data_IF_974172739968
#
_entry.id   IF_974172739968
#
_cell.length_a   1.000
_cell.length_b   1.000
_cell.length_c   1.000
_cell.angle_alpha   90.00
_cell.angle_beta   90.00
_cell.angle_gamma   90.00
#
_symmetry.space_group_name_H-M   'P 1'
#
loop_
_entity.id
_entity.type
_entity.pdbx_description
1 polymer ?
#
# COMPACT_ATOMS: atom_id res chain seq x y z
N UNK A 1 -22.35 13.82 -7.21
CA UNK A 1 -20.86 13.96 -6.61
C UNK A 1 -20.02 14.48 -7.86
N UNK A 2 -19.18 15.50 -7.65
CA UNK A 2 -18.23 15.97 -8.32
C UNK A 2 -16.56 15.63 -7.83
N UNK A 3 -16.20 14.98 -8.93
CA UNK A 3 -14.73 14.52 -8.98
C UNK A 3 -14.34 15.37 -9.46
N UNK A 4 -12.88 16.11 -8.90
CA UNK A 4 -12.03 17.35 -9.72
C UNK A 4 -10.69 16.74 -8.90
N UNK A 5 -9.72 17.25 -9.99
CA UNK A 5 -8.35 17.06 -10.33
C UNK A 5 -7.83 18.52 -9.99
N UNK A 6 -6.29 18.44 -9.83
CA UNK A 6 -6.29 19.76 -10.42
C UNK A 6 -3.92 19.15 -10.42
N UNK A 7 -3.09 19.97 -11.21
CA UNK A 7 -2.04 19.37 -11.75
C UNK A 7 -1.20 20.73 -11.09
N UNK A 8 0.00 20.57 -10.54
CA UNK A 8 1.14 21.70 -10.72
C UNK A 8 2.29 21.07 -11.20
N UNK A 9 2.78 22.15 -12.12
CA UNK A 9 3.85 22.29 -12.35
C UNK A 9 4.55 23.20 -11.77
N UNK A 10 5.92 22.89 -11.53
CA UNK A 10 7.05 23.62 -10.78
C UNK A 10 6.41 24.60 -9.48
N UNK A 11 5.52 24.17 -8.72
CA UNK A 11 4.85 24.64 -7.92
C UNK A 11 3.52 25.35 -8.46
N UNK A 12 3.18 25.98 -9.50
CA UNK A 12 2.37 26.63 -10.35
C UNK A 12 1.56 25.80 -10.76
N UNK A 13 -0.05 26.23 -10.34
CA UNK A 13 -1.22 25.32 -11.27
C UNK A 13 -1.28 25.62 -12.28
N UNK A 14 -1.42 24.24 -13.04
CA UNK A 14 -1.72 24.19 -14.42
C UNK A 14 -2.93 25.37 -14.56
N UNK A 15 -2.57 25.65 -16.14
CA UNK A 15 -3.93 26.66 -16.70
C UNK A 15 -4.49 25.53 -17.11
N UNK A 16 -5.84 26.30 -17.62
CA UNK A 16 -6.90 25.43 -18.10
C UNK A 16 -6.70 24.53 -19.29
N UNK A 17 -5.61 25.35 -20.38
CA UNK A 17 -5.42 25.08 -21.34
C UNK A 17 -4.52 24.06 -21.47
N UNK A 18 -3.73 23.76 -20.28
CA UNK A 18 -2.96 22.44 -20.24
C UNK A 18 -3.74 21.44 -19.18
N UNK A 19 -4.48 21.77 -18.50
CA UNK A 19 -5.34 21.07 -18.34
C UNK A 19 -6.00 20.44 -19.12
N UNK A 20 -7.20 21.19 -20.04
CA UNK A 20 -7.43 20.71 -21.30
C UNK A 20 -6.08 19.50 -22.50
N UNK A 21 -5.34 20.11 -22.13
CA UNK A 21 -4.81 18.87 -23.13
C UNK A 21 -4.05 17.34 -22.83
N UNK A 22 -4.76 17.30 -21.23
CA UNK A 22 -4.73 15.98 -20.69
C UNK A 22 -5.71 14.60 -20.64
N UNK A 23 -4.84 13.88 -21.61
CA UNK A 23 -6.01 12.83 -22.09
C UNK A 23 -6.60 11.84 -20.63
N UNK A 24 -5.99 11.41 -19.69
CA UNK A 24 -5.26 10.62 -18.68
C UNK A 24 -4.10 10.97 -17.38
N UNK A 25 -4.69 10.87 -16.31
CA UNK A 25 -3.59 10.83 -15.41
C UNK A 25 -3.74 9.37 -14.97
N UNK A 26 -2.90 8.50 -14.60
CA UNK A 26 -2.95 7.08 -13.84
C UNK A 26 -1.82 7.55 -12.57
N UNK A 27 -2.41 6.95 -11.32
CA UNK A 27 -1.31 7.23 -10.35
C UNK A 27 -1.52 6.25 -9.75
N UNK A 28 0.03 5.38 -9.76
CA UNK A 28 0.23 3.75 -9.12
C UNK A 28 0.82 4.15 -7.70
N UNK A 29 -0.03 3.86 -6.60
CA UNK A 29 0.66 3.98 -5.34
C UNK A 29 1.09 2.73 -4.67
N UNK A 30 2.15 2.27 -4.40
CA UNK A 30 2.24 0.60 -3.36
C UNK A 30 2.92 0.95 -2.63
N UNK A 31 2.91 -0.25 -1.23
CA UNK A 31 3.37 -0.01 -0.34
C UNK A 31 5.09 -0.86 -0.65
N UNK A 32 6.01 0.26 -0.24
CA UNK A 32 7.20 -0.52 -0.40
C UNK A 32 7.81 -0.01 -2.01
N UNK A 33 7.24 0.56 -2.68
CA UNK A 33 7.42 0.54 -3.95
C UNK A 33 7.91 2.61 -4.36
N UNK A 34 8.69 2.87 -4.77
CA UNK A 34 7.70 4.49 -5.33
C UNK A 34 7.28 4.84 -6.24
N UNK A 35 6.28 5.79 -5.61
CA UNK A 35 5.11 5.80 -6.41
C UNK A 35 5.86 6.41 -7.44
N UNK A 36 4.28 6.26 -8.87
CA UNK A 36 4.67 6.89 -10.39
C UNK A 36 3.50 7.07 -10.53
N UNK A 37 3.15 8.13 -11.29
CA UNK A 37 2.09 8.92 -12.02
C UNK A 37 2.37 9.19 -13.33
N UNK A 38 1.71 8.43 -14.54
CA UNK A 38 1.98 8.73 -15.59
C UNK A 38 0.97 9.78 -16.57
N UNK A 39 1.33 10.43 -16.73
CA UNK A 39 0.14 11.78 -17.52
C UNK A 39 0.32 11.62 -19.07
N UNK A 40 -0.59 11.37 -19.45
CA UNK A 40 -0.58 11.13 -20.98
C UNK A 40 -1.67 12.20 -21.32
N UNK A 41 -0.74 12.96 -22.55
CA UNK A 41 -0.99 13.96 -23.02
C UNK A 41 -1.03 13.71 -25.20
N UNK A 42 -2.24 13.89 -25.32
CA UNK A 42 -2.29 13.34 -26.85
C UNK A 42 -1.17 14.82 -27.73
N UNK A 43 -0.66 14.15 -28.30
CA UNK A 43 0.08 15.52 -29.92
C UNK A 43 -0.32 15.36 -31.07
N UNK A 44 -0.36 16.35 -31.74
CA UNK A 44 -0.63 16.93 -32.78
C UNK A 44 0.77 17.44 -33.53
N UNK A 45 0.46 16.94 -34.99
CA UNK A 45 1.25 18.20 -35.98
C UNK A 45 0.63 19.34 -36.18
N UNK A 46 1.31 20.78 -36.10
CA UNK A 46 0.69 21.86 -36.61
C UNK A 46 0.85 22.18 -37.86
N UNK A 47 -0.22 23.02 -38.37
CA UNK A 47 0.52 23.27 -40.14
C UNK A 47 1.80 23.47 -40.66
N UNK A 48 2.56 23.47 -39.57
CA UNK A 48 4.29 24.16 -40.18
C UNK A 48 4.74 22.72 -39.79
N UNK A 49 3.81 21.58 -39.73
CA UNK A 49 4.95 20.48 -39.92
C UNK A 49 5.37 19.95 -38.12
N UNK A 50 5.33 20.94 -37.14
CA UNK A 50 5.86 20.62 -35.76
C UNK A 50 5.24 20.11 -35.34
N UNK A 51 5.43 19.27 -33.86
CA UNK A 51 4.28 18.78 -32.93
C UNK A 51 3.98 19.54 -32.28
N UNK A 52 2.82 20.03 -31.83
CA UNK A 52 2.32 20.73 -30.13
C UNK A 52 2.91 20.11 -28.93
N UNK A 53 3.35 21.33 -28.01
CA UNK A 53 3.47 20.40 -27.20
C UNK A 53 4.74 19.96 -26.39
N UNK A 54 5.58 19.47 -27.47
CA UNK A 54 6.77 19.06 -27.44
C UNK A 54 7.56 19.72 -26.74
N UNK A 55 7.76 21.40 -26.90
CA UNK A 55 9.01 22.21 -26.09
C UNK A 55 8.50 22.80 -25.02
N UNK A 56 7.03 22.27 -24.32
CA UNK A 56 6.80 22.95 -22.91
C UNK A 56 7.67 22.99 -22.01
N UNK A 57 8.21 24.10 -21.63
CA UNK A 57 9.04 24.14 -20.37
C UNK A 57 8.94 23.88 -19.16
N UNK A 58 7.85 23.25 -18.61
CA UNK A 58 7.12 22.82 -17.50
C UNK A 58 6.94 21.52 -17.60
N UNK A 59 7.12 20.48 -18.49
CA UNK A 59 7.15 19.27 -18.74
C UNK A 59 8.42 18.47 -19.64
N UNK A 60 9.51 20.00 -18.77
CA UNK A 60 10.98 19.17 -19.70
C UNK A 60 11.38 18.15 -18.04
N UNK A 61 12.10 17.07 -18.37
CA UNK A 61 12.55 16.37 -17.42
C UNK A 61 13.36 17.09 -15.72
N UNK A 62 13.07 16.65 -14.67
CA UNK A 62 13.10 16.90 -13.53
C UNK A 62 12.59 18.16 -13.26
N UNK A 63 11.18 18.72 -13.83
CA UNK A 63 10.17 19.65 -13.50
C UNK A 63 9.73 18.95 -12.37
N UNK A 64 9.02 19.42 -11.79
CA UNK A 64 8.26 19.15 -10.16
C UNK A 64 7.01 19.01 -10.76
N UNK A 65 6.14 18.29 -10.64
CA UNK A 65 4.67 17.65 -11.01
C UNK A 65 3.83 17.01 -9.30
N UNK A 66 3.21 17.98 -9.24
CA UNK A 66 2.15 17.45 -8.14
C UNK A 66 0.58 17.12 -8.84
N UNK A 67 0.01 16.19 -8.50
CA UNK A 67 -1.11 15.87 -8.71
C UNK A 67 -1.97 15.45 -7.29
N UNK A 68 -3.65 16.25 -7.43
CA UNK A 68 -4.10 16.30 -6.12
C UNK A 68 -5.73 16.04 -7.22
N UNK A 69 -6.51 15.53 -5.97
CA UNK A 69 -7.77 14.85 -6.27
C UNK A 69 -8.64 15.22 -4.94
N UNK A 70 -9.75 15.75 -5.65
CA UNK A 70 -10.66 16.41 -4.37
C UNK A 70 -12.45 15.58 -4.76
N UNK A 71 -13.00 15.13 -4.23
CA UNK A 71 -14.62 15.02 -3.81
C UNK A 71 -15.53 15.60 -3.58
N UNK A 72 -16.01 16.18 -4.11
CA UNK A 72 -17.27 17.03 -3.99
C UNK A 72 -16.77 18.44 -3.34
N UNK A 73 -17.16 19.12 -2.32
CA UNK A 73 -16.22 19.75 -1.03
C UNK A 73 -15.51 19.57 -0.30
N UNK A 74 -15.38 18.12 -0.42
CA UNK A 74 -13.57 18.12 0.48
C UNK A 74 -12.60 18.39 0.50
N UNK A 75 -11.48 17.89 1.07
CA UNK A 75 -10.20 18.69 1.01
C UNK A 75 -9.56 17.93 -0.21
N UNK A 76 -8.78 19.10 -0.51
CA UNK A 76 -7.43 18.34 -1.30
C UNK A 76 -6.53 17.38 -0.78
N UNK A 77 -6.45 16.55 -1.86
CA UNK A 77 -6.09 15.13 -1.01
C UNK A 77 -4.81 14.94 -2.29
N UNK A 78 -3.26 15.35 -2.04
CA UNK A 78 -2.15 14.98 -3.03
C UNK A 78 -1.77 13.77 -3.85
N UNK A 79 -1.92 13.11 -4.43
CA UNK A 79 -1.78 12.10 -4.91
C UNK A 79 -0.32 11.28 -5.26
N UNK A 80 0.35 12.68 -5.22
CA UNK A 80 2.15 12.50 -6.10
C UNK A 80 2.18 13.57 -5.80
N UNK A 81 3.54 13.77 -5.47
CA UNK A 81 4.11 15.00 -5.62
C UNK A 81 5.91 14.67 -5.96
N UNK A 82 6.39 14.61 -7.06
CA UNK A 82 7.33 14.44 -7.59
C UNK A 82 8.06 15.18 -8.55
N UNK A 83 9.06 14.20 -9.36
CA UNK A 83 9.78 14.81 -10.81
C UNK A 83 9.99 14.16 -11.81
N UNK A 84 9.71 14.74 -13.02
CA UNK A 84 9.59 13.89 -14.15
C UNK A 84 10.69 13.30 -14.69
N UNK A 85 11.14 12.09 -14.51
CA UNK A 85 12.05 10.89 -14.85
C UNK A 85 12.02 10.62 -15.78
N UNK A 86 11.04 11.15 -16.89
CA UNK A 86 11.09 10.01 -18.33
C UNK A 86 10.11 10.79 -18.95
N UNK A 87 9.98 10.05 -20.30
CA UNK A 87 8.97 10.78 -21.27
C UNK A 87 8.63 9.20 -22.19
N UNK A 88 7.64 8.78 -22.40
CA UNK A 88 7.20 8.03 -23.62
C UNK A 88 6.59 8.65 -24.35
N UNK A 89 7.28 8.54 -25.70
CA UNK A 89 6.73 9.19 -26.68
C UNK A 89 6.43 8.25 -27.85
N UNK A 90 5.00 8.33 -28.26
CA UNK A 90 4.33 7.41 -29.17
C UNK A 90 4.20 8.41 -30.47
N UNK A 91 4.61 7.89 -31.45
CA UNK A 91 4.38 8.84 -32.85
C UNK A 91 3.68 7.70 -33.53
N UNK A 92 2.47 8.19 -34.58
CA UNK A 92 1.58 7.50 -35.51
C UNK A 92 1.17 8.77 -36.69
N UNK A 93 1.02 8.09 -37.94
CA UNK A 93 0.56 8.55 -38.80
C UNK A 93 -0.73 8.42 -38.92
N UNK A 94 -1.60 7.87 -37.97
CA UNK A 94 -2.55 7.93 -37.66
C UNK A 94 -3.03 8.92 -37.29
N UNK A 95 -4.62 9.47 -37.16
CA UNK A 95 -4.63 10.88 -36.76
C UNK A 95 -5.60 10.20 -35.28
N UNK A 96 -4.64 11.02 -34.14
CA UNK A 96 -5.26 11.12 -32.75
C UNK A 96 -4.57 9.83 -31.95
N UNK A 97 -3.20 9.30 -32.77
CA UNK A 97 -2.55 7.62 -32.10
C UNK A 97 -1.27 8.42 -31.48
N UNK A 98 -0.90 9.68 -31.56
CA UNK A 98 -0.15 10.54 -31.13
C UNK A 98 0.10 10.95 -29.59
N UNK A 99 0.89 10.76 -28.70
CA UNK A 99 0.85 10.98 -27.11
C UNK A 99 2.27 10.90 -27.16
N UNK A 100 2.84 12.01 -25.87
CA UNK A 100 3.71 11.74 -25.07
C UNK A 100 3.14 11.24 -23.12
N UNK A 101 3.72 10.50 -23.21
CA UNK A 101 3.35 9.93 -21.66
C UNK A 101 4.29 10.80 -20.67
N UNK A 102 3.93 11.53 -19.56
CA UNK A 102 5.09 12.06 -18.78
C UNK A 102 5.13 10.69 -17.30
N UNK A 103 6.27 10.54 -17.24
CA UNK A 103 6.43 9.50 -15.86
C UNK A 103 7.42 10.63 -14.50
N UNK A 104 6.58 10.51 -13.73
CA UNK A 104 6.76 10.95 -12.80
C UNK A 104 6.62 10.39 -11.24
N UNK A 105 8.11 10.31 -10.67
CA UNK A 105 8.45 9.55 -9.53
C UNK A 105 8.38 10.64 -8.48
N UNK A 106 7.50 10.42 -7.32
CA UNK A 106 7.47 10.79 -5.65
C UNK A 106 9.12 11.14 -5.19
N UNK A 107 8.90 11.91 -4.41
CA UNK A 107 10.09 12.18 -3.93
C UNK A 107 11.32 11.37 -3.12
N UNK A 108 10.53 9.70 -3.03
CA UNK A 108 11.05 8.80 -2.45
C UNK A 108 12.14 8.34 -3.29
N UNK A 109 12.33 8.31 -4.63
CA UNK A 109 13.66 8.45 -5.70
C UNK A 109 14.76 9.44 -5.43
N UNK A 110 14.84 10.50 -4.52
CA UNK A 110 15.21 11.35 -4.25
C UNK A 110 17.04 10.37 -3.29
N UNK A 111 16.21 9.31 -2.77
CA UNK A 111 16.60 8.46 -1.82
C UNK A 111 17.23 7.38 -2.08
N UNK A 112 17.11 7.47 -3.42
CA UNK A 112 17.82 6.09 -4.22
C UNK A 112 18.82 6.61 -5.06
N UNK A 113 19.13 8.23 -5.57
CA UNK A 113 19.96 8.90 -6.11
C UNK A 113 21.67 8.38 -5.56
N UNK A 114 21.87 8.90 -4.74
CA UNK A 114 23.23 8.30 -3.75
C UNK A 114 23.29 7.35 -3.36
N UNK A 115 24.34 6.61 -3.43
CA UNK A 115 24.92 5.61 -2.77
C UNK A 115 26.60 5.77 -2.00
N UNK A 116 26.17 5.63 -0.62
CA UNK A 116 27.06 5.76 0.61
C UNK A 116 27.22 5.25 1.47
N UNK A 117 28.64 5.01 2.05
CA UNK A 117 28.78 4.13 3.52
C UNK A 117 28.59 5.29 4.91
N UNK A 118 27.78 4.84 5.47
CA UNK A 118 27.00 5.53 6.94
C UNK A 118 27.21 4.86 7.83
N UNK A 119 27.96 5.53 9.21
CA UNK A 119 28.11 5.24 10.31
C UNK A 119 27.27 5.39 11.49
N UNK A 120 26.53 4.38 12.00
CA UNK A 120 25.45 5.19 13.25
C UNK A 120 26.11 4.91 14.35
N UNK A 121 26.15 5.04 15.03
CA UNK A 121 26.74 4.84 16.45
C UNK A 121 25.66 5.65 17.68
N UNK A 122 25.33 4.37 18.59
CA UNK A 122 25.03 4.79 20.50
C UNK A 122 23.33 5.41 19.76
N UNK A 123 22.72 5.06 18.27
CA UNK A 123 21.50 5.54 18.11
C UNK A 123 20.84 5.01 18.18
N UNK A 124 18.90 4.83 17.96
CA UNK A 124 18.02 3.66 17.60
C UNK A 124 17.77 4.02 16.53
N UNK A 125 16.93 3.07 16.17
CA UNK A 125 16.58 2.73 14.44
C UNK A 125 16.06 3.88 14.13
N UNK A 126 15.26 4.69 14.64
CA UNK A 126 13.92 5.55 14.82
C UNK A 126 14.95 7.17 14.50
N UNK A 127 16.00 6.71 15.33
CA UNK A 127 17.00 8.23 15.52
C UNK A 127 17.98 8.62 14.13
N UNK A 128 18.13 6.99 13.30
CA UNK A 128 18.70 6.79 12.11
C UNK A 128 17.92 7.36 11.00
N UNK A 129 16.52 6.69 11.28
CA UNK A 129 15.90 7.32 10.67
C UNK A 129 15.44 8.74 10.08
N UNK A 130 15.06 9.72 10.97
CA UNK A 130 14.77 10.73 11.22
C UNK A 130 16.39 11.58 10.93
N UNK A 131 17.38 11.28 11.02
CA UNK A 131 18.50 11.69 10.45
C UNK A 131 18.49 12.09 8.83
N UNK A 132 18.55 10.28 8.59
CA UNK A 132 18.58 10.28 7.11
C UNK A 132 17.46 11.06 6.64
N UNK A 133 16.19 11.38 6.54
CA UNK A 133 15.10 12.12 6.18
C UNK A 133 15.64 13.25 6.41
N UNK A 134 15.77 13.93 7.21
CA UNK A 134 15.98 15.31 7.82
C UNK A 134 17.45 15.67 6.99
N UNK A 135 18.49 14.66 6.16
CA UNK A 135 19.45 15.08 5.43
C UNK A 135 19.04 14.78 3.72
N UNK A 136 17.95 14.24 3.75
CA UNK A 136 17.29 14.29 2.05
C UNK A 136 16.43 15.25 1.47
N UNK A 137 16.18 16.41 2.74
CA UNK A 137 16.05 17.91 1.98
C UNK A 137 14.46 17.72 1.38
N UNK A 138 13.88 16.62 2.10
CA UNK A 138 12.45 16.83 1.57
C UNK A 138 11.44 17.65 1.96
N UNK A 139 11.95 18.88 2.75
CA UNK A 139 11.00 19.88 3.05
C UNK A 139 9.75 19.51 3.74
N UNK A 140 9.38 18.47 4.29
CA UNK A 140 8.07 18.52 5.12
C UNK A 140 9.21 17.52 6.50
N UNK A 141 8.32 17.58 7.96
CA UNK A 141 8.99 17.35 9.03
C UNK A 141 8.76 15.49 8.90
N UNK A 142 9.68 14.96 9.03
CA UNK A 142 9.78 13.94 9.36
C UNK A 142 8.56 13.23 10.32
N UNK A 143 7.62 11.85 9.98
CA UNK A 143 6.77 11.20 10.84
C UNK A 143 7.15 10.35 11.24
N UNK A 144 7.88 9.70 12.28
CA UNK A 144 8.39 8.68 12.83
C UNK A 144 8.20 7.98 14.21
N UNK A 145 8.18 6.50 13.94
CA UNK A 145 7.37 5.89 15.19
C UNK A 145 8.34 5.57 15.65
N UNK A 146 8.70 5.55 17.42
CA UNK A 146 9.89 5.18 18.04
C UNK A 146 10.39 3.65 17.65
N UNK A 147 11.75 3.45 17.54
CA UNK A 147 11.72 1.52 18.07
C UNK A 147 12.78 1.64 19.14
N UNK A 148 12.86 0.43 19.58
CA UNK A 148 13.67 0.32 20.94
C UNK A 148 14.90 0.10 21.02
N UNK A 149 15.66 0.76 21.71
CA UNK A 149 16.98 0.60 21.79
C UNK A 149 17.83 -0.56 21.51
N UNK A 150 18.58 0.04 20.92
CA UNK A 150 19.86 -1.94 20.08
C UNK A 150 19.96 -2.57 21.72
N UNK A 151 20.13 -3.51 21.97
CA UNK A 151 21.10 -4.11 22.72
C UNK A 151 21.86 -4.01 23.46
N UNK A 152 22.84 -3.40 22.26
CA UNK A 152 24.20 -3.14 23.05
C UNK A 152 24.60 -1.38 22.50
N UNK A 153 24.07 -0.84 23.28
CA UNK A 153 23.90 0.37 23.23
C UNK A 153 25.78 1.43 22.74
N UNK A 154 26.86 0.31 22.38
CA UNK A 154 28.13 0.69 21.71
C UNK A 154 28.07 -0.01 20.41
N UNK A 155 26.97 -0.50 19.69
CA UNK A 155 27.00 -1.06 18.23
C UNK A 155 27.40 0.69 17.43
N UNK A 156 28.07 0.14 16.48
CA UNK A 156 28.37 1.18 15.73
C UNK A 156 27.29 -0.05 14.26
N UNK A 157 26.35 0.57 13.62
CA UNK A 157 25.79 0.16 12.63
C UNK A 157 26.71 1.25 10.99
N UNK A 158 27.05 0.64 10.76
CA UNK A 158 27.88 0.38 9.30
C UNK A 158 26.69 -0.13 8.09
N UNK A 159 26.25 0.88 7.34
CA UNK A 159 25.30 0.56 6.43
C UNK A 159 25.97 1.15 4.93
N UNK A 160 25.92 0.04 4.20
CA UNK A 160 26.31 0.51 3.16
C UNK A 160 25.44 0.43 1.55
N UNK A 161 24.84 1.49 0.97
CA UNK A 161 23.94 1.63 -0.22
C UNK A 161 23.45 3.02 -0.41
N UNK A 162 22.16 2.85 -0.81
CA UNK A 162 21.36 4.10 -0.56
C UNK A 162 20.71 4.37 0.08
N UNK A 163 20.13 5.73 0.70
CA UNK A 163 19.67 6.29 1.80
C UNK A 163 18.20 5.60 2.01
N UNK A 164 17.54 5.49 0.73
CA UNK A 164 16.16 4.37 0.92
C UNK A 164 16.63 2.93 0.86
N UNK A 165 17.96 1.93 0.92
CA UNK A 165 17.89 0.92 1.08
C UNK A 165 18.52 0.80 2.54
N UNK A 166 19.15 1.69 3.07
CA UNK A 166 19.49 1.79 4.70
C UNK A 166 18.08 1.83 5.32
N UNK A 167 17.07 2.64 5.08
CA UNK A 167 15.51 2.81 5.82
C UNK A 167 15.25 1.62 5.76
N UNK A 168 15.24 0.97 4.49
CA UNK A 168 14.55 -0.83 4.12
C UNK A 168 15.20 -1.51 5.45
N UNK A 169 16.63 -1.82 5.00
CA UNK A 169 17.11 -2.56 6.03
C UNK A 169 16.99 -2.56 7.62
N UNK A 170 16.67 -0.90 8.03
CA UNK A 170 16.59 -0.78 9.03
C UNK A 170 15.17 -0.98 9.73
N UNK A 171 14.03 -1.10 8.71
CA UNK A 171 12.14 -1.05 9.09
C UNK A 171 12.24 -2.80 8.57
N UNK A 172 13.34 -3.07 8.02
CA UNK A 172 12.92 -4.92 7.67
C UNK A 172 13.69 -5.65 9.05
N UNK A 173 14.38 -5.13 9.72
CA UNK A 173 14.73 -5.97 11.01
C UNK A 173 14.02 -6.06 12.24
N UNK A 174 12.80 -5.25 12.11
CA UNK A 174 11.38 -5.04 13.02
C UNK A 174 10.27 -5.92 12.27
N UNK A 175 10.01 -6.27 10.81
CA UNK A 175 9.22 -6.88 10.05
C UNK A 175 8.13 -6.00 9.83
N UNK A 176 7.72 -5.11 10.63
CA UNK A 176 6.56 -4.73 10.54
C UNK A 176 6.41 -3.05 10.35
N UNK A 177 7.70 -2.57 10.55
CA UNK A 177 8.17 -1.33 10.10
C UNK A 177 8.41 -0.64 8.51
N UNK A 178 7.81 0.44 8.32
CA UNK A 178 8.07 0.74 6.67
C UNK A 178 8.92 1.89 6.47
N UNK A 179 9.35 2.25 5.61
CA UNK A 179 10.09 3.26 5.32
C UNK A 179 9.41 4.10 4.01
N UNK A 180 8.80 5.15 3.54
CA UNK A 180 8.03 5.61 3.00
C UNK A 180 8.21 6.82 2.47
N UNK A 181 7.77 8.16 1.58
CA UNK A 181 7.41 9.16 1.32
C UNK A 181 6.24 9.50 0.66
N UNK A 182 5.75 10.41 1.63
CA UNK A 182 4.35 10.86 1.61
C UNK A 182 4.20 12.33 0.61
N UNK A 183 3.86 12.52 -0.19
CA UNK A 183 3.26 13.94 -0.30
C UNK A 183 2.70 14.66 0.68
N UNK A 184 3.48 15.94 1.11
CA UNK A 184 2.84 16.73 2.10
C UNK A 184 1.49 18.04 1.58
N UNK A 185 1.39 18.94 2.46
CA UNK A 185 0.25 19.37 2.13
C UNK A 185 0.68 20.91 1.44
N UNK A 186 1.76 21.27 1.19
CA UNK A 186 2.65 22.16 0.75
C UNK A 186 3.10 21.28 -0.32
N UNK A 187 3.14 22.00 -2.10
CA UNK A 187 3.83 21.68 -3.12
C UNK A 187 5.29 21.73 -2.37
N UNK A 188 6.21 20.53 -3.17
CA UNK A 188 7.32 20.61 -2.75
C UNK A 188 7.67 20.00 -1.38
N UNK A 189 6.44 19.92 -0.60
CA UNK A 189 7.37 19.57 0.93
C UNK A 189 6.73 17.71 0.88
N UNK A 190 7.52 17.18 0.76
CA UNK A 190 7.41 15.69 0.78
C UNK A 190 7.62 15.10 2.39
N UNK A 191 6.99 14.44 2.96
CA UNK A 191 7.49 13.91 4.40
C UNK A 191 8.10 12.48 4.20
N UNK A 192 8.84 12.52 5.04
CA UNK A 192 9.16 10.90 5.09
C UNK A 192 9.15 9.94 6.49
N UNK A 193 8.73 8.93 5.97
CA UNK A 193 7.80 8.21 7.17
C UNK A 193 8.36 7.00 7.42
N UNK A 194 8.72 6.84 9.07
CA UNK A 194 8.84 5.66 9.18
C UNK A 194 8.18 4.97 10.06
N UNK A 195 6.90 3.92 9.79
CA UNK A 195 6.15 3.36 10.74
C UNK A 195 5.72 2.38 10.60
N UNK A 196 5.05 2.05 11.98
CA UNK A 196 4.30 0.13 11.47
C UNK A 196 3.31 0.51 10.77
N UNK A 197 2.36 -0.72 10.18
CA UNK A 197 1.56 -0.82 9.53
C UNK A 197 0.44 0.05 10.70
N UNK A 198 -1.15 0.77 10.09
CA UNK A 198 -1.97 1.13 10.66
C UNK A 198 -2.88 -0.28 11.96
N UNK A 199 -3.36 0.01 12.77
CA UNK A 199 -4.29 -1.35 14.04
C UNK A 199 -5.45 -0.66 14.20
N UNK A 200 -5.40 0.57 13.33
CA UNK A 200 -7.16 0.85 13.61
C UNK A 200 -7.56 1.66 12.14
N UNK A 201 -8.70 1.56 11.86
CA UNK A 201 -9.13 1.89 10.78
C UNK A 201 -9.09 3.96 10.55
N UNK A 202 -8.89 4.31 9.40
CA UNK A 202 -8.66 5.82 9.19
C UNK A 202 -10.24 6.34 9.17
N UNK A 203 -10.15 7.45 10.38
CA UNK A 203 -11.70 7.84 10.31
C UNK A 203 -12.36 8.99 8.86
N UNK A 204 -10.87 8.74 8.62
CA UNK A 204 -11.30 10.21 7.29
C UNK A 204 -11.46 9.17 6.09
N UNK A 205 -11.46 7.90 6.25
CA UNK A 205 -11.92 7.06 4.93
C UNK A 205 -13.25 6.25 5.12
N UNK A 206 -14.47 6.19 4.53
CA UNK A 206 -15.46 5.87 4.55
C UNK A 206 -15.54 4.27 4.34
N UNK A 207 -16.36 3.55 4.85
CA UNK A 207 -16.45 2.67 4.95
C UNK A 207 -16.43 1.64 3.71
N UNK A 208 -16.36 0.64 3.27
CA UNK A 208 -16.42 0.30 2.05
C UNK A 208 -17.57 -0.93 1.91
N UNK A 209 -18.81 -0.62 1.10
CA UNK A 209 -20.08 -1.46 1.43
C UNK A 209 -20.27 -2.19 -0.46
N UNK A 210 -20.19 -3.04 0.05
CA UNK A 210 -20.60 -3.55 -1.56
C UNK A 210 -21.98 -4.06 -1.57
N UNK A 211 -23.20 -3.99 -0.92
CA UNK A 211 -24.65 -4.33 -0.63
C UNK A 211 -25.35 -3.39 -0.57
N UNK A 212 -26.61 -3.15 -0.76
CA UNK A 212 -27.90 -2.45 -0.18
C UNK A 212 -27.28 -0.87 -0.85
N UNK A 213 -28.25 -0.23 -0.06
CA UNK A 213 -28.29 1.35 -0.43
C UNK A 213 -26.83 2.35 -0.19
N UNK A 214 -26.10 2.03 0.51
CA UNK A 214 -24.77 2.16 0.44
C UNK A 214 -23.51 1.60 -0.30
N UNK A 215 -24.28 0.99 -1.13
CA UNK A 215 -23.20 0.16 -1.98
C UNK A 215 -22.24 1.43 -2.57
N UNK A 216 -20.71 0.93 -2.48
CA UNK A 216 -19.77 2.07 -3.48
C UNK A 216 -18.75 0.95 -3.53
N UNK A 217 -18.85 0.24 -3.27
CA UNK A 217 -17.82 -0.97 -3.87
C UNK A 217 -18.39 -1.68 -5.31
N UNK A 218 -17.51 -1.61 -6.72
CA UNK A 218 -17.59 -2.04 -7.98
C UNK A 218 -17.47 -3.78 -7.91
N UNK A 219 -16.52 -4.04 -7.00
CA UNK A 219 -16.11 -5.53 -7.26
C UNK A 219 -15.24 -5.92 -5.85
N UNK A 220 -14.68 -7.15 -5.25
CA UNK A 220 -14.03 -7.44 -3.76
C UNK A 220 -14.26 -8.55 -4.01
N UNK A 221 -12.67 -9.24 -4.27
CA UNK A 221 -12.42 -10.35 -4.59
C UNK A 221 -11.07 -10.45 -3.65
N UNK A 222 -11.89 -11.56 -2.65
CA UNK A 222 -10.77 -11.89 -1.99
C UNK A 222 -9.89 -13.42 -2.20
N UNK A 223 -8.80 -13.41 -1.94
CA UNK A 223 -8.14 -14.82 -1.74
C UNK A 223 -7.40 -14.91 -0.44
N UNK A 224 -7.27 -15.92 0.11
CA UNK A 224 -6.79 -16.77 1.19
C UNK A 224 -5.31 -17.51 0.96
N UNK A 225 -4.26 -17.06 1.63
CA UNK A 225 -3.33 -18.06 1.52
C UNK A 225 -2.62 -18.69 3.31
N UNK A 226 -3.53 -19.35 3.56
CA UNK A 226 -3.04 -19.75 4.92
C UNK A 226 -1.33 -20.35 4.86
N UNK A 227 -0.89 -20.57 3.96
CA UNK A 227 0.13 -20.72 3.63
C UNK A 227 1.47 -19.93 4.42
N UNK A 228 1.03 -18.95 4.18
CA UNK A 228 1.83 -17.47 4.64
C UNK A 228 1.83 -17.98 6.51
N UNK A 229 0.96 -17.97 6.97
CA UNK A 229 0.79 -18.00 8.50
C UNK A 229 1.90 -18.74 8.98
N UNK A 230 2.95 -18.23 9.80
CA UNK A 230 4.28 -18.63 10.34
C UNK A 230 4.47 -18.89 11.23
N UNK A 231 5.38 -19.52 12.11
CA UNK A 231 6.25 -19.83 13.72
C UNK A 231 7.64 -19.06 12.77
N UNK A 232 7.86 -18.22 13.40
CA UNK A 232 9.52 -17.61 13.33
C UNK A 232 10.21 -17.49 14.06
N UNK A 233 11.36 -17.74 14.31
CA UNK A 233 12.81 -18.11 14.96
C UNK A 233 13.78 -16.97 14.35
N UNK A 234 14.32 -16.85 15.75
CA UNK A 234 15.40 -15.91 15.55
C UNK A 234 16.62 -16.11 16.54
N UNK A 235 17.65 -16.08 16.25
CA UNK A 235 19.13 -16.36 16.85
C UNK A 235 20.19 -15.00 16.47
N UNK A 236 20.78 -14.55 17.64
CA UNK A 236 21.83 -14.21 17.38
C UNK A 236 22.71 -14.05 18.83
N UNK A 237 24.20 -13.81 17.99
CA UNK A 237 25.42 -14.26 19.10
C UNK A 237 25.92 -12.79 19.26
N UNK A 238 25.71 -12.75 20.84
CA UNK A 238 26.12 -11.57 20.86
C UNK A 238 27.78 -11.37 21.70
N UNK A 239 27.94 -10.66 20.77
CA UNK A 239 29.86 -10.15 20.85
C UNK A 239 30.52 -9.81 22.28
N UNK A 240 29.73 -9.35 22.86
CA UNK A 240 29.96 -9.05 24.27
C UNK A 240 30.13 -10.07 25.52
N UNK A 241 29.32 -11.11 25.63
CA UNK A 241 29.40 -12.37 26.53
C UNK A 241 29.39 -13.10 25.75
N UNK A 242 29.21 -13.42 24.53
CA UNK A 242 29.59 -14.18 23.71
C UNK A 242 28.23 -15.86 23.36
N UNK A 243 27.07 -14.96 24.45
CA UNK A 243 25.87 -15.90 24.32
C UNK A 243 25.05 -16.03 23.34
N UNK A 244 23.92 -16.84 23.22
CA UNK A 244 23.27 -16.86 21.88
C UNK A 244 21.60 -16.52 22.78
N UNK A 245 21.11 -14.95 22.09
CA UNK A 245 20.33 -14.71 22.23
C UNK A 245 18.78 -15.46 21.17
N UNK A 246 17.88 -15.48 21.73
CA UNK A 246 17.08 -16.98 20.27
C UNK A 246 15.37 -15.84 21.03
N UNK A 247 14.50 -15.87 19.52
CA UNK A 247 13.56 -15.22 20.11
C UNK A 247 12.66 -15.90 18.99
N UNK A 248 11.48 -16.37 19.53
CA UNK A 248 10.18 -17.04 18.39
C UNK A 248 9.10 -16.27 18.74
N UNK A 249 8.37 -16.09 18.21
CA UNK A 249 6.94 -15.97 17.42
C UNK A 249 6.03 -16.67 16.47
N UNK A 250 5.01 -16.40 16.99
CA UNK A 250 3.77 -17.12 16.43
C UNK A 250 2.84 -15.96 15.85
N UNK A 251 2.56 -17.07 14.26
CA UNK A 251 1.49 -15.31 13.63
C UNK A 251 0.18 -15.25 14.68
N UNK A 252 -0.38 -16.44 15.43
CA UNK A 252 -1.22 -16.10 15.88
C UNK A 252 -1.28 -15.06 17.40
N UNK A 253 0.04 -14.72 17.61
CA UNK A 253 0.65 -13.67 18.91
C UNK A 253 0.03 -12.20 18.50
N UNK A 254 -0.01 -12.07 17.06
CA UNK A 254 0.45 -11.07 16.71
C UNK A 254 -1.20 -10.38 16.73
N UNK A 255 -1.34 -8.49 17.02
CA UNK A 255 -2.57 -8.17 17.27
C UNK A 255 -3.52 -8.19 16.07
N UNK A 256 -4.50 -8.74 16.03
CA UNK A 256 -5.39 -8.66 15.22
C UNK A 256 -5.99 -7.58 14.63
N UNK A 257 -6.56 -7.37 13.63
CA UNK A 257 -6.72 -5.70 12.75
C UNK A 257 -8.79 -5.95 13.17
N UNK A 258 -9.12 -7.54 13.44
CA UNK A 258 -10.51 -7.47 13.88
C UNK A 258 -10.85 -8.74 14.37
N UNK A 259 -12.11 -9.15 14.96
CA UNK A 259 -12.13 -10.36 16.01
C UNK A 259 -11.49 -11.40 15.84
N UNK A 260 -11.52 -11.82 14.89
CA UNK A 260 -11.20 -13.76 14.86
C UNK A 260 -9.89 -13.23 13.75
N UNK A 261 -9.02 -14.54 13.99
CA UNK A 261 -7.63 -14.81 12.75
C UNK A 261 -8.37 -15.22 12.17
N UNK A 262 -7.55 -14.85 10.48
CA UNK A 262 -8.20 -15.14 9.14
C UNK A 262 -8.17 -16.70 9.43
N UNK A 263 -7.03 -17.13 9.91
CA UNK A 263 -6.16 -18.15 9.66
C UNK A 263 -5.72 -19.28 10.84
N UNK A 264 -6.48 -20.15 11.01
CA UNK A 264 -6.45 -20.96 12.53
C UNK A 264 -5.37 -22.41 11.61
N UNK A 265 -4.49 -22.59 10.79
CA UNK A 265 -3.74 -23.53 10.62
C UNK A 265 -3.33 -24.41 12.23
N UNK A 266 -3.87 -25.61 11.85
CA UNK A 266 -2.87 -27.02 13.09
C UNK A 266 -1.49 -26.08 13.04
N UNK A 267 -0.91 -26.91 14.73
CA UNK A 267 0.65 -26.33 14.27
C UNK A 267 1.24 -26.90 13.80
N UNK A 268 1.34 -28.10 13.27
CA UNK A 268 1.68 -29.45 12.48
C UNK A 268 1.69 -28.77 11.09
N UNK A 269 0.54 -27.93 10.76
CA UNK A 269 0.59 -27.49 9.65
C UNK A 269 1.09 -25.90 9.38
N UNK A 270 1.80 -25.32 10.50
CA UNK A 270 1.72 -23.95 10.58
C UNK A 270 3.62 -24.31 9.97
N UNK A 271 3.68 -23.40 8.67
CA UNK A 271 5.48 -22.91 8.36
C UNK A 271 6.59 -22.35 9.52
N UNK A 272 7.09 -22.99 9.86
CA UNK A 272 8.50 -22.82 10.73
C UNK A 272 9.78 -22.28 9.40
N UNK A 273 10.01 -20.59 9.91
CA UNK A 273 10.64 -20.37 9.27
C UNK A 273 11.94 -19.42 10.22
N UNK A 274 13.35 -19.33 10.15
CA UNK A 274 14.14 -18.63 10.46
C UNK A 274 14.39 -17.55 9.86
N UNK A 275 14.65 -16.50 10.93
CA UNK A 275 15.16 -15.36 10.57
C UNK A 275 16.45 -15.10 9.63
N UNK A 276 16.55 -14.71 8.29
CA UNK A 276 17.67 -15.01 7.50
C UNK A 276 18.89 -14.23 8.59
N UNK A 277 20.42 -14.73 8.77
CA UNK A 277 21.03 -14.03 8.70
C UNK A 277 21.67 -12.70 8.84
N UNK A 278 22.17 -12.55 9.74
CA UNK A 278 21.89 -10.36 9.50
C UNK A 278 21.49 -9.46 10.10
N UNK A 279 19.73 -10.11 9.92
CA UNK A 279 19.51 -9.44 10.65
C UNK A 279 19.62 -8.86 11.99
N UNK A 280 19.86 -10.15 12.43
CA UNK A 280 20.28 -10.73 13.61
C UNK A 280 21.25 -9.77 15.18
N UNK A 281 22.60 -9.03 14.20
CA UNK A 281 23.57 -8.43 15.27
C UNK A 281 23.28 -7.26 15.88
N UNK A 282 22.34 -6.62 15.58
CA UNK A 282 21.69 -5.13 15.77
C UNK A 282 20.24 -5.18 16.49
N UNK A 283 19.86 -5.76 16.37
CA UNK A 283 17.66 -6.09 17.13
C UNK A 283 17.91 -6.86 17.73
N UNK A 284 16.77 -6.70 19.01
CA UNK A 284 16.47 -8.27 20.10
C UNK A 284 15.63 -9.25 18.83
N UNK A 285 16.15 -10.32 19.01
CA UNK A 285 15.72 -11.63 18.08
C UNK A 285 14.51 -11.28 18.43
N UNK A 286 14.26 -11.46 19.57
CA UNK A 286 12.64 -11.69 19.66
C UNK A 286 11.28 -10.53 19.11
N UNK A 287 12.11 -9.00 19.17
CA UNK A 287 10.97 -7.97 18.49
C UNK A 287 11.21 -8.18 17.19
N UNK A 288 12.14 -9.13 16.13
CA UNK A 288 12.34 -9.10 14.86
C UNK A 288 11.50 -10.30 14.74
N UNK A 289 11.56 -11.89 15.64
CA UNK A 289 10.32 -12.62 15.53
C UNK A 289 9.14 -11.67 15.45
N UNK A 290 8.33 -10.86 16.37
CA UNK A 290 7.60 -11.10 16.69
C UNK A 290 7.16 -9.97 15.41
N UNK A 291 7.91 -9.00 15.07
CA UNK A 291 7.25 -8.19 13.97
C UNK A 291 7.08 -8.90 12.48
N UNK A 292 7.84 -10.15 12.19
CA UNK A 292 8.43 -10.88 11.25
C UNK A 292 6.66 -11.91 10.86
N UNK A 293 6.53 -12.80 12.43
CA UNK A 293 5.88 -13.44 12.58
C UNK A 293 4.18 -12.70 12.70
N UNK A 294 3.93 -11.37 13.01
CA UNK A 294 2.99 -10.87 12.84
C UNK A 294 2.39 -10.26 10.82
N UNK A 295 3.92 -10.01 9.89
CA UNK A 295 3.30 -9.90 8.69
C UNK A 295 3.16 -11.09 7.83
N UNK A 296 3.14 -12.55 8.56
CA UNK A 296 3.03 -13.74 8.18
C UNK A 296 1.93 -14.00 8.31
N UNK A 297 0.71 -13.04 9.24
CA UNK A 297 -0.44 -13.63 10.09
C UNK A 297 -1.53 -12.66 8.71
N UNK A 298 -1.09 -11.37 7.70
CA UNK A 298 -1.66 -11.12 6.54
C UNK A 298 -1.72 -12.17 5.47
N UNK A 299 -3.08 -13.53 5.79
CA UNK A 299 -2.79 -14.04 4.97
C UNK A 299 -4.32 -13.95 3.69
N UNK A 300 -4.75 -13.45 4.15
CA UNK A 300 -6.04 -12.44 2.84
C UNK A 300 -5.70 -11.31 2.33
N UNK A 301 -5.66 -11.49 0.90
CA UNK A 301 -5.71 -10.54 -0.02
C UNK A 301 -6.58 -10.15 -0.84
N UNK A 302 -7.20 -9.12 -0.91
CA UNK A 302 -8.61 -8.18 -1.55
C UNK A 302 -8.04 -7.41 -2.43
N UNK A 303 -8.50 -7.86 -3.58
CA UNK A 303 -8.50 -6.76 -4.67
C UNK A 303 -9.95 -6.45 -5.05
N UNK A 304 -9.85 -5.04 -5.50
CA UNK A 304 -11.35 -4.19 -5.71
C UNK A 304 -10.96 -3.13 -6.47
N UNK A 305 -12.50 -2.68 -6.22
CA UNK A 305 -12.50 -1.14 -7.03
C UNK A 305 -13.83 -0.57 -6.58
N UNK A 306 -13.46 1.24 -6.09
CA UNK A 306 -14.85 1.41 -6.10
C UNK A 306 -15.79 2.48 -6.74
N UNK A 307 -17.09 2.38 -6.96
CA UNK A 307 -17.97 2.96 -7.40
C UNK A 307 -17.48 4.56 -7.82
N UNK A 308 -16.99 5.46 -8.51
CA UNK A 308 -16.93 5.87 -8.79
C UNK A 308 -17.67 7.23 -8.71
N UNK A 309 -18.93 7.47 -8.47
CA UNK A 309 -19.98 8.46 -8.68
C UNK A 309 -20.93 7.93 -6.76
N UNK A 310 -20.27 6.87 -5.48
CA UNK A 310 -20.28 6.68 -4.94
C UNK A 310 -19.92 6.74 -3.09
N UNK A 311 -18.26 6.10 -3.87
CA UNK A 311 -17.27 6.58 -2.86
C UNK A 311 -16.88 7.81 -2.32
N UNK A 312 -17.11 8.42 -1.63
CA UNK A 312 -16.52 9.78 -1.07
C UNK A 312 -15.01 10.21 -0.36
N UNK A 313 -14.50 8.99 0.01
CA UNK A 313 -13.20 8.79 0.27
C UNK A 313 -12.09 8.57 -0.92
N UNK A 314 -10.65 9.12 -0.48
CA UNK A 314 -9.71 8.80 -1.44
C UNK A 314 -8.44 7.89 -0.80
N UNK A 315 -8.52 7.21 -1.23
CA UNK A 315 -7.86 5.79 -0.78
C UNK A 315 -6.39 5.83 -0.86
N UNK A 316 -5.45 5.50 0.34
CA UNK A 316 -4.02 5.78 0.14
C UNK A 316 -3.47 4.09 1.11
N UNK A 317 -2.29 4.05 0.16
CA UNK A 317 -1.28 2.83 1.28
C UNK A 317 -1.18 3.51 2.58
N UNK A 318 -0.43 2.20 3.52
CA UNK A 318 -0.33 3.00 4.47
C UNK A 318 -1.68 3.45 5.68
N UNK A 319 -2.86 3.20 5.14
CA UNK A 319 -3.82 3.64 5.84
C UNK A 319 -5.04 2.08 5.67
N UNK A 320 -5.65 1.95 6.95
CA UNK A 320 -6.76 1.16 6.85
C UNK A 320 -8.04 1.17 6.81
N UNK A 321 -8.95 0.19 6.23
CA UNK A 321 -10.74 0.76 5.88
C UNK A 321 -11.45 -0.62 6.15
N UNK A 322 -12.72 0.21 6.96
CA UNK A 322 -13.35 -1.00 7.17
C UNK A 322 -14.34 -1.22 5.74
N UNK A 323 -14.47 -2.87 5.66
CA UNK A 323 -15.04 -3.46 4.44
C UNK A 323 -16.52 -4.26 5.10
N UNK A 324 -17.49 -3.85 4.44
CA UNK A 324 -18.54 -5.22 4.63
C UNK A 324 -19.07 -5.21 3.15
N UNK A 325 -19.17 -7.12 3.54
CA UNK A 325 -19.93 -7.19 1.98
C UNK A 325 -20.68 -8.24 2.53
N UNK A 326 -21.73 -8.24 3.23
CA UNK A 326 -23.01 -8.51 4.22
C UNK A 326 -22.68 -9.36 5.21
N UNK A 327 -23.47 -10.81 5.11
CA UNK A 327 -22.82 -11.88 6.41
C UNK A 327 -21.93 -12.71 5.98
N UNK A 328 -20.77 -12.21 5.36
CA UNK A 328 -19.67 -13.03 5.04
C UNK A 328 -18.36 -12.52 6.30
N UNK A 329 -17.73 -13.69 6.66
CA UNK A 329 -16.59 -13.24 7.49
C UNK A 329 -15.37 -12.66 6.80
N UNK A 330 -15.08 -12.52 5.74
CA UNK A 330 -14.76 -11.27 5.09
C UNK A 330 -15.15 -9.96 5.39
N UNK A 331 -16.11 -9.38 5.66
CA UNK A 331 -16.45 -8.15 6.23
C UNK A 331 -15.58 -7.83 7.44
N UNK A 332 -14.88 -7.36 6.91
CA UNK A 332 -13.30 -6.91 7.97
C UNK A 332 -12.44 -5.42 7.60
N UNK A 333 -11.78 -5.23 8.12
CA UNK A 333 -10.80 -4.24 8.33
C UNK A 333 -9.88 -4.74 7.81
N UNK A 334 -9.10 -4.06 6.30
CA UNK A 334 -7.88 -3.85 5.79
C UNK A 334 -7.37 -3.41 5.77
N UNK A 335 -6.01 -3.37 5.47
CA UNK A 335 -4.63 -2.83 5.14
C UNK A 335 -4.56 -2.23 3.70
N UNK A 336 -4.77 -1.25 3.44
CA UNK A 336 -4.77 -0.86 1.55
C UNK A 336 -3.09 -1.17 1.54
N UNK A 337 -2.45 -1.67 1.00
CA UNK A 337 -1.24 -1.77 0.21
C UNK A 337 -0.93 -1.27 -1.46
N UNK A 338 -1.94 -1.25 -2.04
CA UNK A 338 -1.91 -0.39 -3.43
C UNK A 338 -3.02 0.21 -4.09
N UNK A 339 -2.80 1.37 -4.36
CA UNK A 339 -4.03 1.95 -5.40
C UNK A 339 -3.59 2.68 -6.74
N UNK A 340 -4.39 2.59 -7.19
CA UNK A 340 -4.29 2.97 -8.87
C UNK A 340 -5.44 4.02 -8.94
N UNK A 341 -4.72 5.06 -8.79
CA UNK A 341 -5.93 6.36 -9.22
C UNK A 341 -6.12 6.70 -10.52
N UNK A 342 -7.04 6.37 -11.19
CA UNK A 342 -7.26 6.80 -12.88
C UNK A 342 -8.13 7.86 -12.72
N UNK A 343 -7.54 9.00 -13.63
CA UNK A 343 -8.16 10.53 -13.56
C UNK A 343 -8.07 10.87 -15.08
N UNK A 344 -9.69 10.48 -15.61
CA UNK A 344 -9.92 10.77 -17.05
C UNK A 344 -10.82 12.14 -16.83
N UNK A 345 -11.24 12.34 -18.27
CA UNK A 345 -11.98 13.77 -18.66
C UNK A 345 -13.05 13.72 -17.82
N UNK A 346 -13.67 12.64 -18.20
CA UNK A 346 -15.21 12.52 -17.09
C UNK A 346 -15.21 11.40 -16.34
N UNK A 347 -13.91 10.98 -15.51
CA UNK A 347 -14.52 10.03 -14.51
C UNK A 347 -13.23 9.98 -13.77
N UNK A 348 -12.74 9.48 -12.71
CA UNK A 348 -12.27 9.29 -11.59
C UNK A 348 -12.46 7.79 -11.02
N UNK A 349 -11.29 6.71 -11.11
CA UNK A 349 -11.55 5.48 -10.61
C UNK A 349 -10.64 5.34 -9.65
N UNK A 350 -10.81 4.08 -8.56
CA UNK A 350 -9.65 3.73 -7.77
C UNK A 350 -9.86 2.42 -7.65
N UNK A 351 -8.97 2.12 -8.04
CA UNK A 351 -8.47 0.44 -7.92
C UNK A 351 -7.32 -0.12 -6.55
N UNK A 352 -8.12 -0.71 -6.25
CA UNK A 352 -6.81 -1.35 -5.18
C UNK A 352 -6.66 -2.99 -4.37
N UNK A 353 -5.48 -2.87 -3.86
CA UNK A 353 -5.13 -4.67 -3.27
C UNK A 353 -4.65 -3.76 -1.85
N UNK A 354 -5.41 -4.83 -1.07
CA UNK A 354 -5.63 -4.81 0.35
C UNK A 354 -4.88 -6.08 1.18
N UNK A 355 -4.47 -5.85 2.25
CA UNK A 355 -4.39 -7.26 3.27
C UNK A 355 -5.17 -7.42 4.28
N UNK A 356 -5.34 -8.42 4.93
CA UNK A 356 -6.15 -8.33 6.32
C UNK A 356 -5.18 -9.80 6.80
N UNK A 357 -5.35 -9.92 8.23
CA UNK A 357 -5.32 -10.76 9.21
C UNK A 357 -5.71 -11.29 9.63
N UNK A 358 -7.22 -10.97 9.75
CA UNK A 358 -8.42 -11.09 10.52
C UNK A 358 -9.89 -10.91 9.76
N UNK A 359 -10.56 -11.70 10.45
CA UNK A 359 -12.06 -12.00 9.81
C UNK A 359 -13.22 -11.62 11.12
N UNK A 360 -14.55 -10.62 10.43
CA UNK A 360 -15.51 -11.03 11.75
C UNK A 360 -15.63 -11.73 12.32
N UNK A 361 -15.92 -11.83 13.16
CA UNK A 361 -16.94 -13.55 14.02
C UNK A 361 -17.98 -13.52 13.32
N UNK A 362 -17.98 -15.07 13.16
CA UNK A 362 -19.11 -15.91 12.60
C UNK A 362 -19.79 -15.50 13.60
N UNK A 363 -21.00 -14.94 12.77
CA UNK A 363 -22.70 -14.52 13.42
C UNK A 363 -22.57 -16.10 14.16
N UNK A 364 -22.67 -16.54 15.16
CA UNK A 364 -23.24 -18.18 15.47
C UNK A 364 -24.66 -17.94 15.00
N UNK A 365 -24.78 -18.93 13.91
CA UNK A 365 -26.18 -19.36 13.54
C UNK A 365 -27.12 -19.83 14.69
N UNK A 366 -27.25 -19.20 15.74
CA UNK A 366 -28.63 -19.21 16.53
C UNK A 366 -29.59 -18.48 16.61
N UNK A 367 -30.05 -18.59 15.09
CA UNK A 367 -31.42 -18.89 14.64
C UNK A 367 -31.78 -20.10 14.48
N UNK A 368 -32.23 -20.81 15.63
CA UNK A 368 -33.11 -22.24 15.96
C UNK A 368 -34.03 -22.14 14.68
N UNK A 369 -33.51 -23.18 13.59
CA UNK A 369 -34.62 -23.60 12.23
C UNK A 369 -35.35 -24.57 13.53
N UNK A 370 -36.69 -23.49 13.63
CA UNK A 370 -38.03 -24.45 14.27
C UNK A 370 -37.47 -26.00 13.66
N UNK A 371 -37.36 -26.92 14.81
CA UNK A 371 -37.20 -28.28 14.59
C UNK A 371 -38.87 -29.09 13.45
N UNK A 372 -38.27 -29.35 12.57
CA UNK A 372 -38.76 -30.23 11.87
C UNK A 372 -40.47 -31.12 12.67
N UNK A 373 -41.70 -30.53 12.51
CA UNK A 373 -42.17 -31.17 13.68
C UNK A 373 -42.59 -32.45 12.68
N UNK A 374 -42.36 -33.48 13.14
CA UNK A 374 -42.64 -35.10 12.72
C UNK A 374 -44.05 -35.27 12.68
N UNK A 375 -44.20 -35.42 11.17
CA UNK A 375 -45.43 -35.66 10.69
C UNK A 375 -45.51 -35.78 9.30
N UNK A 376 -45.49 -36.25 8.76
CA UNK A 376 -46.34 -37.69 7.17
C UNK A 376 -45.12 -38.05 6.78
N UNK A 377 -45.15 -39.35 6.51
CA UNK A 377 -44.34 -40.28 5.83
C UNK A 377 -45.36 -40.50 4.77
N UNK A 378 -44.67 -39.98 3.46
CA UNK A 378 -44.93 -40.27 2.27
C UNK A 378 -43.74 -40.25 1.03
N UNK A 379 -43.55 -41.07 0.94
CA UNK A 379 -42.22 -41.35 0.11
C UNK A 379 -42.82 -41.21 -1.29
N UNK A 380 -41.85 -40.27 -1.84
CA UNK A 380 -41.28 -40.19 -3.65
C UNK A 380 -40.05 -40.19 -3.47
N UNK A 381 -39.61 -40.93 -4.10
CA UNK A 381 -37.68 -40.95 -4.54
C UNK A 381 -37.77 -40.43 -5.81
N UNK A 382 -37.00 -39.37 -5.94
CA UNK A 382 -36.93 -38.73 -7.09
C UNK A 382 -35.13 -39.10 -7.70
N UNK A 383 -34.85 -40.19 -8.17
CA UNK A 383 -33.28 -40.51 -8.70
C UNK A 383 -33.47 -39.65 -9.65
N UNK A 384 -32.06 -38.92 -9.98
CA UNK A 384 -31.65 -38.18 -10.83
C UNK A 384 -30.37 -39.00 -11.13
N UNK A 385 -30.77 -39.73 -12.58
CA UNK A 385 -29.54 -39.86 -13.38
C UNK A 385 -28.93 -39.23 -14.56
N UNK A 386 -27.67 -38.89 -13.93
CA UNK A 386 -26.59 -38.11 -15.10
C UNK A 386 -25.99 -39.15 -15.25
N UNK A 387 -26.24 -39.39 -16.95
CA UNK A 387 -25.16 -40.23 -18.18
C UNK A 387 -24.20 -39.32 -18.27
N UNK A 388 -23.34 -38.88 -17.99
CA UNK A 388 -22.07 -38.84 -18.67
C UNK A 388 -21.60 -38.85 -19.96
N UNK A 389 -21.71 -38.74 -21.29
CA UNK A 389 -21.02 -38.56 -22.46
C UNK A 389 -19.91 -38.25 -22.50
N UNK A 390 -19.14 -39.06 -22.42
CA UNK A 390 -17.45 -38.61 -22.94
C UNK A 390 -17.31 -38.59 -24.48
N UNK A 391 -17.05 -37.45 -24.80
CA UNK A 391 -16.27 -37.47 -26.67
C UNK A 391 -15.11 -36.04 -26.17
#
# INVERSE_FOLDING_TARGET
>A
MIKEYRVYYNGTLATKEQLDEIEEIVVEQEVGRVWEAKIKIPVCITEDGKWHGEDDPVRQEFSRVRVEARIDEGKWVPLIDGRIVGKDDTRSPAPGQSSVTLVVHDDSALLHREAGAESFGGQTDSEIAQSIFESAALGGEPDIDDTPAHPDTNAVINQHGTKMQILRSIASRYGNYFAYVLPGETAGASIGCFKKLPEHPDPTLPELTLLGDRRNLAEFNVRENANNASTIEGATLSFSDKSVATGSSSYRDATLIEAESATDAPETETRKRRLPPGHNDLTDPQTAAEGAAAMSGFTLTADGSVLPLRYTGILRPYLMVPVRLSDTRYSANYVIFKVVHTLGLSEYTQSFTMRGNAVSAAKSASAGLPAPSAAVAGAAAVSFNIQADIF
#
